data_IF_977355118557
#
_entry.id   IF_977355118557
#
_cell.length_a   1.000
_cell.length_b   1.000
_cell.length_c   1.000
_cell.angle_alpha   90.00
_cell.angle_beta   90.00
_cell.angle_gamma   90.00
#
_symmetry.space_group_name_H-M   'P 1'
#
loop_
_entity.id
_entity.type
_entity.pdbx_description
1 polymer ?
#
# COMPACT_ATOMS: atom_id res chain seq x y z
N UNK A 1 -6.99 7.58 -0.84
CA UNK A 1 -7.06 7.24 0.44
C UNK A 1 -6.48 5.56 0.55
N UNK A 2 -4.85 5.64 1.32
CA UNK A 2 -4.19 4.56 1.57
C UNK A 2 -4.98 4.42 3.16
N UNK A 3 -5.08 3.59 3.54
CA UNK A 3 -5.80 2.91 4.90
C UNK A 3 -4.60 1.51 5.45
N UNK A 4 -4.22 1.74 6.83
CA UNK A 4 -3.14 0.73 7.40
C UNK A 4 -3.48 0.17 8.51
N UNK A 5 -3.33 -1.02 8.77
CA UNK A 5 -3.22 -1.16 10.72
C UNK A 5 -2.54 -2.34 10.67
N UNK A 6 -1.87 -2.21 11.93
CA UNK A 6 -0.50 -2.95 12.21
C UNK A 6 -1.16 -3.44 13.87
N UNK A 7 -0.64 -5.15 13.72
CA UNK A 7 -1.30 -5.99 14.39
C UNK A 7 -0.08 -6.92 15.58
N UNK A 8 -0.13 -6.98 16.83
CA UNK A 8 0.96 -7.92 17.00
C UNK A 8 0.44 -9.45 16.92
N UNK A 9 1.06 -9.98 16.65
CA UNK A 9 0.34 -11.51 16.47
C UNK A 9 1.41 -12.76 17.50
N UNK A 10 1.35 -13.52 17.68
CA UNK A 10 2.25 -14.91 18.12
C UNK A 10 3.58 -14.94 17.75
N UNK A 11 3.48 -14.85 15.96
CA UNK A 11 4.64 -14.93 15.68
C UNK A 11 5.43 -13.38 15.33
N UNK A 12 4.52 -12.77 15.58
CA UNK A 12 5.28 -11.30 15.19
C UNK A 12 4.67 -9.83 14.77
N UNK A 13 4.20 -9.26 13.64
CA UNK A 13 3.37 -8.32 13.41
C UNK A 13 2.73 -8.36 11.82
N UNK A 14 1.51 -8.23 11.54
CA UNK A 14 0.90 -8.29 10.59
C UNK A 14 0.38 -6.86 10.34
N UNK A 15 1.06 -6.43 9.24
CA UNK A 15 0.87 -5.00 8.53
C UNK A 15 0.03 -5.13 7.49
N UNK A 16 -1.36 -4.93 7.60
CA UNK A 16 -2.21 -4.56 6.12
C UNK A 16 -2.93 -3.27 6.09
N UNK A 17 -2.55 -3.60 4.93
CA UNK A 17 -2.80 -2.31 3.76
C UNK A 17 -3.68 -2.28 3.06
N UNK A 18 -5.00 -1.43 2.65
CA UNK A 18 -5.56 -1.30 2.26
C UNK A 18 -5.67 0.10 0.91
N UNK A 19 -5.22 -0.38 -0.53
CA UNK A 19 -4.81 0.82 -1.69
C UNK A 19 -6.03 0.76 -2.58
N UNK A 20 -6.35 2.28 -2.94
CA UNK A 20 -6.92 2.25 -4.36
C UNK A 20 -6.65 1.18 -5.67
N UNK A 21 -7.18 0.48 -5.96
CA UNK A 21 -6.89 -0.44 -6.88
C UNK A 21 -6.61 0.28 -8.32
N UNK A 22 -5.88 0.03 -9.08
CA UNK A 22 -6.10 0.74 -10.42
C UNK A 22 -7.63 1.05 -11.42
N UNK A 23 -7.80 2.37 -11.46
CA UNK A 23 -8.85 2.65 -12.21
C UNK A 23 -9.18 1.68 -13.60
N UNK A 24 -9.80 0.85 -13.41
CA UNK A 24 -10.07 -0.30 -15.20
C UNK A 24 -11.48 -0.33 -15.43
N UNK A 25 -11.59 0.17 -16.97
CA UNK A 25 -13.16 0.43 -17.05
C UNK A 25 -14.05 -0.40 -17.14
N UNK A 26 -13.65 -1.50 -16.73
CA UNK A 26 -14.46 -2.55 -16.27
C UNK A 26 -14.75 -2.95 -14.90
N UNK A 27 -14.53 -2.14 -14.27
CA UNK A 27 -14.74 -2.57 -12.76
C UNK A 27 -15.71 -1.66 -11.47
N UNK A 28 -16.62 -1.59 -11.24
CA UNK A 28 -16.90 -1.55 -9.82
C UNK A 28 -16.49 -0.80 -8.77
N UNK A 29 -17.08 0.76 -8.85
CA UNK A 29 -16.07 1.21 -7.96
C UNK A 29 -16.58 1.61 -6.71
N UNK A 30 -16.02 1.78 -5.28
CA UNK A 30 -14.77 1.66 -5.19
C UNK A 30 -14.22 0.19 -5.12
N UNK A 31 -12.93 0.28 -5.69
CA UNK A 31 -12.39 -1.52 -5.11
C UNK A 31 -10.76 -1.16 -4.66
N UNK A 32 -10.54 -1.68 -3.35
CA UNK A 32 -9.30 -1.83 -2.79
C UNK A 32 -8.93 -3.15 -3.02
N UNK A 33 -7.34 -2.99 -3.06
CA UNK A 33 -6.61 -4.06 -2.89
C UNK A 33 -6.08 -3.88 -1.17
N UNK A 34 -6.08 -5.37 -1.04
CA UNK A 34 -5.92 -5.63 0.75
C UNK A 34 -4.65 -6.70 0.58
N UNK A 35 -3.56 -5.67 0.69
CA UNK A 35 -2.13 -6.26 1.10
C UNK A 35 -1.54 -6.27 2.23
N UNK A 36 -1.07 -7.49 2.68
CA UNK A 36 -0.42 -8.35 3.95
C UNK A 36 0.43 -8.93 3.88
N UNK A 37 1.04 -7.66 4.85
CA UNK A 37 2.60 -8.68 5.18
C UNK A 37 2.90 -9.09 6.90
N UNK A 38 3.80 -10.07 6.68
CA UNK A 38 4.25 -10.53 8.00
C UNK A 38 5.30 -10.09 8.18
N UNK A 39 5.35 -9.34 9.57
CA UNK A 39 6.72 -8.73 10.06
C UNK A 39 7.45 -9.74 11.23
N UNK A 40 9.07 -9.45 11.52
CA UNK A 40 9.58 -9.71 12.66
C UNK A 40 9.33 -8.16 13.67
N UNK A 41 9.85 -7.21 12.53
CA UNK A 41 10.04 -6.15 13.47
C UNK A 41 8.77 -4.97 13.31
N UNK A 42 8.68 -4.17 14.17
CA UNK A 42 7.96 -2.95 13.67
C UNK A 42 8.01 -1.91 12.95
N UNK A 43 9.65 -2.03 13.18
CA UNK A 43 10.83 -1.10 12.04
C UNK A 43 10.10 -1.23 10.64
N UNK A 44 10.06 -2.68 10.08
CA UNK A 44 9.31 -3.30 8.67
C UNK A 44 8.58 -2.19 8.66
N UNK A 45 7.63 -2.28 9.38
CA UNK A 45 6.54 -1.37 8.97
C UNK A 45 6.43 -0.71 8.22
N UNK A 46 7.34 0.29 9.65
CA UNK A 46 7.44 1.88 9.02
C UNK A 46 8.19 2.15 8.07
N UNK A 47 8.90 0.85 7.25
CA UNK A 47 10.26 1.44 6.02
C UNK A 47 9.20 1.11 4.72
N UNK A 48 8.22 -0.10 5.21
CA UNK A 48 6.90 -0.32 3.88
C UNK A 48 6.12 0.75 3.83
N UNK A 49 6.09 1.24 4.91
CA UNK A 49 5.16 2.65 4.93
C UNK A 49 5.46 3.75 4.18
N UNK A 50 6.74 4.21 4.67
CA UNK A 50 7.42 5.68 3.91
C UNK A 50 7.73 5.16 2.45
N UNK A 51 7.65 3.73 2.15
CA UNK A 51 8.47 3.21 0.63
C UNK A 51 6.86 3.67 0.24
N UNK A 52 5.17 3.63 0.27
CA UNK A 52 4.26 3.85 -0.22
C UNK A 52 4.30 5.43 -0.13
N UNK A 53 4.58 6.26 0.89
CA UNK A 53 4.02 7.36 1.14
C UNK A 53 4.92 8.23 -0.05
N UNK A 54 6.20 8.01 0.01
CA UNK A 54 7.17 8.33 -1.24
C UNK A 54 6.52 8.27 -2.21
N UNK A 55 6.21 6.97 -2.71
CA UNK A 55 5.29 7.14 -4.07
C UNK A 55 4.41 8.13 -4.80
N UNK A 56 3.62 8.26 -3.54
CA UNK A 56 2.45 9.22 -3.67
C UNK A 56 3.14 10.81 -4.28
N UNK A 57 4.66 11.18 -3.67
CA UNK A 57 5.14 12.48 -4.35
C UNK A 57 5.54 12.05 -5.53
N UNK A 58 5.77 11.18 -6.45
CA UNK A 58 7.07 10.91 -7.37
C UNK A 58 5.92 10.35 -8.76
N UNK A 59 4.69 10.08 -7.93
CA UNK A 59 3.67 9.93 -9.69
C UNK A 59 3.54 11.08 -10.27
N UNK A 60 4.42 11.92 -11.16
CA UNK A 60 4.19 12.11 -12.23
C UNK A 60 4.53 11.93 -13.53
N UNK A 61 3.41 10.86 -14.00
CA UNK A 61 3.76 10.09 -15.48
C UNK A 61 3.89 11.23 -16.72
N UNK A 62 5.22 11.91 -16.57
CA UNK A 62 5.15 12.06 -18.35
C UNK A 62 5.15 11.28 -19.16
N UNK A 63 3.92 11.13 -20.04
CA UNK A 63 4.22 10.87 -21.23
C UNK A 63 5.30 11.16 -21.91
N UNK A 64 6.06 10.57 -22.67
CA UNK A 64 6.63 10.75 -23.59
C UNK A 64 5.62 10.63 -25.18
N UNK A 65 5.71 11.85 -25.28
CA UNK A 65 5.69 12.44 -26.84
C UNK A 65 6.76 11.83 -27.65
N UNK A 66 6.22 10.79 -28.17
CA UNK A 66 6.93 10.74 -29.57
C UNK A 66 6.33 9.82 -30.50
#
# INVERSE_FOLDING_TARGET
>A
MILHTLELTEAGYKLVIWEPAPKNDNRLSPFMFRITYFLEHPSEAAAILDMIEGQNETTVFSHPKN
#
